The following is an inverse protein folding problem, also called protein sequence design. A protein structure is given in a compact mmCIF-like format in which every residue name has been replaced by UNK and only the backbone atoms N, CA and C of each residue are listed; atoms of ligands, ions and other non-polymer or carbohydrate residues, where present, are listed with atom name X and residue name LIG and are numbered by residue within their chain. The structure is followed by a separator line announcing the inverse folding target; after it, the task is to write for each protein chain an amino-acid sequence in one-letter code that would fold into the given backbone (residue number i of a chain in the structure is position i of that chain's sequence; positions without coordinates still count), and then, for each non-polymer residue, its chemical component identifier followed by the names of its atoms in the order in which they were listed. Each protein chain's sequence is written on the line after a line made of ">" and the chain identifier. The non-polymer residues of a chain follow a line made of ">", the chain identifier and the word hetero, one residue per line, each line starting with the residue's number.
data_IF_683081598128
#
_entry.id   IF_683081598128
#
_cell.length_a   1.000
_cell.length_b   1.000
_cell.length_c   1.000
_cell.angle_alpha   90.00
_cell.angle_beta   90.00
_cell.angle_gamma   90.00
#
_symmetry.space_group_name_H-M   'P 1'
#
loop_
_entity.id
_entity.type
_entity.pdbx_description
1 polymer ?
#
# COMPACT_ATOMS: atom_id res chain seq x y z
N UNK A 1 0.50 -12.52 16.04
CA UNK A 1 -0.76 -12.09 15.67
C UNK A 1 -0.63 -12.11 13.83
N UNK A 2 -1.42 -12.73 12.84
CA UNK A 2 -1.17 -12.68 11.70
C UNK A 2 -2.39 -11.68 11.15
N UNK A 3 -1.86 -10.70 10.76
CA UNK A 3 -2.73 -9.77 9.62
C UNK A 3 -2.56 -9.82 8.21
N UNK A 4 -3.87 -9.50 7.43
CA UNK A 4 -3.76 -9.16 6.09
C UNK A 4 -4.49 -7.75 5.96
N UNK A 5 -3.37 -6.68 5.30
CA UNK A 5 -4.10 -5.44 5.09
C UNK A 5 -4.39 -5.70 3.32
N UNK A 6 -5.44 -5.68 2.66
CA UNK A 6 -5.60 -5.38 1.43
C UNK A 6 -5.99 -3.68 1.17
N UNK A 7 -4.97 -2.81 0.02
CA UNK A 7 -5.14 -1.73 0.09
C UNK A 7 -5.64 -1.17 -1.39
N UNK A 8 -6.10 -0.01 -1.94
CA UNK A 8 -6.46 0.68 -2.84
C UNK A 8 -6.14 1.86 -2.93
N UNK A 9 -6.00 2.30 -3.55
CA UNK A 9 -5.85 4.04 -4.19
C UNK A 9 -6.73 5.07 -3.89
N UNK A 10 -8.16 4.50 -4.43
CA UNK A 10 -8.96 5.66 -4.42
C UNK A 10 -9.59 6.46 -3.25
N UNK A 11 -9.08 5.89 -2.21
CA UNK A 11 -9.69 6.01 -0.92
C UNK A 11 -8.24 6.22 0.36
N UNK A 12 -6.75 6.41 -0.31
CA UNK A 12 -5.54 6.57 0.09
C UNK A 12 -5.91 8.17 0.86
N UNK A 13 -5.85 8.87 1.59
CA UNK A 13 -5.05 10.10 2.18
C UNK A 13 -4.98 10.84 1.47
N UNK A 14 -5.53 11.85 0.85
CA UNK A 14 -4.96 13.01 -0.02
C UNK A 14 -4.71 12.34 -1.28
N UNK A 15 -5.92 11.66 -1.94
CA UNK A 15 -6.22 11.08 -3.05
C UNK A 15 -7.60 11.49 -3.17
N UNK A 16 -7.86 12.16 -4.17
CA UNK A 16 -9.40 12.68 -4.08
C UNK A 16 -9.87 13.36 -5.96
N UNK A 17 -8.52 12.97 -6.61
CA UNK A 17 -9.15 13.29 -8.19
C UNK A 17 -8.64 12.05 -8.97
N UNK A 18 -9.45 12.04 -10.41
CA UNK A 18 -8.74 10.84 -11.14
C UNK A 18 -7.50 10.87 -11.34
N UNK A 19 -6.78 11.56 -12.01
CA UNK A 19 -5.54 11.99 -12.24
C UNK A 19 -4.37 10.94 -11.32
N UNK A 20 -4.86 11.21 -10.04
CA UNK A 20 -4.11 10.16 -9.02
C UNK A 20 -4.33 9.27 -8.70
N UNK A 21 -5.36 8.58 -9.47
CA UNK A 21 -5.32 6.94 -9.85
C UNK A 21 -5.39 6.48 -11.36
N UNK A 22 -4.77 7.24 -12.15
CA UNK A 22 -5.07 7.37 -13.49
C UNK A 22 -3.26 6.63 -13.41
N UNK A 23 -2.94 5.99 -13.79
CA UNK A 23 -1.49 4.96 -14.56
C UNK A 23 -0.69 5.81 -15.25
N UNK A 24 0.53 6.36 -15.34
CA UNK A 24 1.05 7.47 -15.64
C UNK A 24 1.28 8.64 -15.64
N UNK A 25 0.60 8.85 -14.83
CA UNK A 25 0.41 10.44 -14.53
C UNK A 25 1.29 10.84 -13.60
N UNK A 26 1.37 11.80 -13.29
CA UNK A 26 2.71 12.74 -12.40
C UNK A 26 1.59 12.12 -10.84
N UNK A 27 0.72 12.88 -11.09
CA UNK A 27 -0.46 13.02 -9.90
C UNK A 27 -0.79 10.98 -9.24
N UNK A 28 -0.63 10.18 -9.81
CA UNK A 28 -0.50 9.26 -9.84
C UNK A 28 0.86 8.52 -8.80
N UNK A 29 1.84 8.93 -9.24
CA UNK A 29 3.14 8.40 -8.61
C UNK A 29 3.13 9.50 -7.43
N UNK A 30 2.66 10.33 -7.07
CA UNK A 30 2.02 11.43 -5.65
C UNK A 30 1.08 10.31 -5.24
N UNK A 31 0.23 9.96 -5.85
CA UNK A 31 -0.62 9.04 -4.85
C UNK A 31 0.20 8.00 -4.64
N UNK A 32 0.49 7.28 -5.24
CA UNK A 32 2.02 6.14 -4.28
C UNK A 32 2.26 6.35 -3.79
N UNK A 33 3.15 7.63 -3.33
CA UNK A 33 3.95 8.02 -2.46
C UNK A 33 2.61 8.22 -1.20
N UNK A 34 1.14 8.59 -1.30
CA UNK A 34 0.71 8.80 -0.14
C UNK A 34 0.27 7.26 0.22
N UNK A 35 -0.44 6.70 -0.84
CA UNK A 35 -0.78 5.19 -0.04
C UNK A 35 0.44 4.35 0.53
N UNK A 36 1.60 4.53 0.29
CA UNK A 36 2.74 3.99 1.07
C UNK A 36 2.51 4.80 2.06
N UNK A 37 2.40 5.95 2.57
CA UNK A 37 2.16 6.37 4.30
C UNK A 37 1.24 5.84 4.57
N UNK A 38 0.20 5.57 4.38
CA UNK A 38 -0.94 5.32 5.32
C UNK A 38 -0.65 3.52 5.54
N UNK A 39 0.02 2.87 4.08
CA UNK A 39 0.24 1.71 4.04
C UNK A 39 1.13 1.44 6.08
N UNK A 40 2.29 2.51 5.53
CA UNK A 40 3.20 1.94 6.63
C UNK A 40 2.76 2.68 8.18
N UNK A 41 1.52 3.68 8.04
CA UNK A 41 0.84 4.00 9.76
C UNK A 41 0.49 2.57 10.01
N UNK A 42 -0.56 2.27 8.87
CA UNK A 42 -1.45 0.95 9.56
C UNK A 42 -0.01 -0.10 9.85
N UNK A 43 0.68 -0.69 9.01
CA UNK A 43 2.08 -1.39 9.64
C UNK A 43 2.19 -1.06 11.00
N UNK A 44 2.73 0.26 11.35
CA UNK A 44 2.67 0.55 12.74
C UNK A 44 1.67 0.52 13.65
N UNK A 45 0.77 0.72 13.53
CA UNK A 45 -0.37 0.52 14.17
C UNK A 45 -0.11 -1.20 14.63
N UNK A 46 -0.36 -2.17 13.76
CA UNK A 46 -0.77 -3.25 13.52
C UNK A 46 0.68 -4.06 14.60
N UNK A 47 1.88 -3.25 14.30
CA UNK A 47 3.18 -3.90 15.17
C UNK A 47 3.20 -3.32 16.54
N UNK A 48 2.61 -2.41 17.32
CA UNK A 48 2.34 -1.51 18.48
C UNK A 48 1.40 -2.81 18.88
N UNK A 49 0.43 -2.76 18.30
CA UNK A 49 -0.57 -3.94 19.01
C UNK A 49 -0.05 -5.70 18.99
N UNK A 50 0.97 -5.91 18.79
CA UNK A 50 1.60 -7.42 19.00
C UNK A 50 1.20 -7.97 17.55
N UNK A 51 1.38 -7.43 16.39
CA UNK A 51 1.18 -8.09 15.33
C UNK A 51 2.75 -8.67 15.03
N UNK A 52 2.81 -10.07 14.61
CA UNK A 52 4.01 -10.55 14.45
C UNK A 52 4.10 -11.16 13.17
N UNK A 53 3.13 -10.67 11.96
CA UNK A 53 3.35 -11.50 10.55
C UNK A 53 2.43 -10.43 10.00
N UNK A 54 2.88 -9.71 9.05
CA UNK A 54 1.41 -8.78 8.27
C UNK A 54 2.21 -8.91 6.52
N UNK A 55 0.68 -9.09 5.60
CA UNK A 55 0.98 -9.31 4.63
C UNK A 55 -0.08 -8.16 3.93
N UNK A 56 0.50 -7.01 2.89
CA UNK A 56 0.07 -6.13 2.72
C UNK A 56 -0.40 -6.67 1.08
N UNK A 57 -1.02 -6.30 0.54
CA UNK A 57 -1.48 -7.40 -0.78
C UNK A 57 -2.18 -5.93 -2.00
N UNK A 58 -1.40 -5.11 -2.52
CA UNK A 58 -1.48 -4.12 -3.53
C UNK A 58 -2.42 -4.66 -4.62
N UNK A 59 -3.83 -4.02 -4.31
CA UNK A 59 -4.94 -4.17 -4.76
C UNK A 59 -5.47 -3.40 -6.06
N UNK A 60 -4.79 -2.09 -6.17
CA UNK A 60 -5.23 -0.85 -6.85
C UNK A 60 -4.47 -1.56 -8.39
N UNK A 61 -5.54 -1.48 -8.98
CA UNK A 61 -5.02 -1.41 -10.49
C UNK A 61 -4.15 -2.88 -10.80
N UNK A 62 -2.43 -3.08 -11.65
CA UNK A 62 -1.78 -3.97 -11.42
C UNK A 62 -0.87 -4.69 -10.51
N UNK A 63 -1.02 -3.74 -9.51
CA UNK A 63 -0.92 -4.14 -8.08
C UNK A 63 0.54 -3.67 -7.97
N UNK A 64 0.83 -2.60 -8.80
CA UNK A 64 2.41 -2.55 -8.91
C UNK A 64 2.97 -0.76 -8.39
N UNK A 65 2.04 -0.38 -7.16
CA UNK A 65 1.67 1.09 -7.35
C UNK A 65 3.13 1.23 -5.49
N UNK A 66 2.93 -0.29 -4.44
CA UNK A 66 4.20 -0.24 -3.69
C UNK A 66 5.03 -0.41 -3.88
N UNK A 67 6.08 -0.51 -3.24
CA UNK A 67 7.87 -1.16 -3.60
C UNK A 67 7.61 -1.48 -1.46
N UNK A 68 8.39 -3.18 -1.82
CA UNK A 68 8.98 -3.92 -0.32
C UNK A 68 9.91 -3.03 -0.01
N UNK A 69 10.59 -2.06 -0.75
CA UNK A 69 11.63 -1.41 0.36
C UNK A 69 11.39 -0.42 1.48
N UNK A 70 11.65 -0.97 2.60
CA UNK A 70 12.50 -0.31 4.14
C UNK A 70 10.82 -0.67 4.69
N UNK A 71 10.15 -1.95 4.17
CA UNK A 71 9.09 -2.38 4.94
C UNK A 71 10.09 -3.03 6.01
N UNK A 72 9.34 -3.25 7.26
CA UNK A 72 10.16 -4.08 8.45
C UNK A 72 9.78 -5.55 8.49
N UNK A 73 10.60 -6.12 8.74
CA UNK A 73 10.83 -7.37 8.78
C UNK A 73 9.54 -8.74 8.81
N UNK A 74 8.33 -7.91 9.37
CA UNK A 74 7.43 -8.86 10.13
C UNK A 74 6.41 -8.60 8.96
N UNK A 75 7.00 -7.34 8.05
CA UNK A 75 5.64 -7.42 6.77
C UNK A 75 6.07 -7.51 5.31
N UNK A 76 5.61 -8.21 4.46
CA UNK A 76 5.76 -8.46 3.17
C UNK A 76 4.49 -8.08 2.57
N UNK A 77 5.36 -8.02 0.90
CA UNK A 77 4.14 -7.15 0.15
C UNK A 77 4.13 -8.50 -0.91
N UNK A 78 2.61 -8.51 -1.60
CA UNK A 78 1.82 -9.18 -2.29
C UNK A 78 1.55 -8.14 -3.55
N UNK A 79 2.36 -7.83 -4.35
CA UNK A 79 2.74 -7.34 -5.51
C UNK A 79 2.64 -8.05 -6.61
N UNK A 80 1.98 -7.05 -7.94
CA UNK A 80 1.76 -7.69 -9.61
C UNK A 80 0.17 -8.76 -9.52
N UNK A 81 -0.53 -8.68 -10.43
CA UNK A 81 -1.01 -9.40 -10.92
C UNK A 81 -0.94 -10.32 -12.18
N UNK A 82 -1.78 -11.48 -11.62
CA UNK A 82 -1.86 -12.85 -13.22
C UNK A 82 -1.78 -12.29 -14.57
N UNK A 83 -0.53 -12.16 -15.46
CA UNK A 83 -1.15 -11.61 -16.74
C UNK A 83 -0.34 -12.94 -17.59
#
# INVERSE_FOLDING_TARGET
>A
MRIFISVDMEGASGVFAEEQTTLGTEAYRQACRLLRADVDAAIEGCLAAGATAITVADGHEKGSNLSAEGLPPQARLASGTPT
#
